data_IF_102631321756
#
_entry.id   IF_102631321756
#
_cell.length_a   1.000
_cell.length_b   1.000
_cell.length_c   1.000
_cell.angle_alpha   90.00
_cell.angle_beta   90.00
_cell.angle_gamma   90.00
#
_symmetry.space_group_name_H-M   'P 1'
#
loop_
_entity.id
_entity.type
_entity.pdbx_description
1 polymer ?
#
# COMPACT_ATOMS: atom_id res chain seq x y z
N UNK A 1 -36.08 8.74 -64.75
CA UNK A 1 -35.10 8.95 -64.74
C UNK A 1 -33.88 8.67 -63.32
N UNK A 2 -33.16 7.60 -63.20
CA UNK A 2 -32.36 7.44 -62.34
C UNK A 2 -30.93 8.01 -62.32
N UNK A 3 -30.30 8.56 -61.12
CA UNK A 3 -29.04 8.38 -61.09
C UNK A 3 -28.68 7.97 -59.63
N UNK A 4 -28.37 6.72 -59.33
CA UNK A 4 -27.08 6.23 -58.73
C UNK A 4 -26.35 6.67 -58.17
N UNK A 5 -25.25 6.86 -57.23
CA UNK A 5 -24.94 6.26 -56.08
C UNK A 5 -24.04 6.41 -55.26
N UNK A 6 -24.15 6.53 -54.09
CA UNK A 6 -23.10 6.61 -53.09
C UNK A 6 -22.95 6.21 -51.88
N UNK A 7 -22.26 5.07 -52.06
CA UNK A 7 -22.10 3.82 -50.68
C UNK A 7 -21.83 4.17 -49.84
N UNK A 8 -22.24 4.24 -48.40
CA UNK A 8 -21.84 4.64 -46.87
C UNK A 8 -22.17 2.99 -46.38
N UNK A 9 -21.18 2.47 -45.97
CA UNK A 9 -20.80 1.11 -45.79
C UNK A 9 -21.50 0.78 -44.54
N UNK A 10 -22.44 -0.40 -44.06
CA UNK A 10 -22.28 -0.53 -42.85
C UNK A 10 -21.39 -1.98 -43.22
N UNK A 11 -20.42 -2.27 -41.74
CA UNK A 11 -20.32 -3.78 -41.35
C UNK A 11 -19.28 -3.33 -40.41
N UNK A 12 -18.81 -4.22 -38.96
CA UNK A 12 -18.94 -3.78 -37.78
C UNK A 12 -17.46 -4.84 -36.77
N UNK A 13 -17.36 -4.28 -36.02
CA UNK A 13 -16.36 -5.32 -35.09
C UNK A 13 -14.74 -5.10 -34.84
N UNK A 14 -14.43 -4.26 -34.17
CA UNK A 14 -13.19 -5.62 -33.47
C UNK A 14 -12.95 -5.31 -31.72
N UNK A 15 -13.96 -6.27 -31.19
CA UNK A 15 -13.34 -6.17 -29.42
C UNK A 15 -12.34 -7.00 -29.72
N UNK A 16 -10.91 -6.15 -28.76
CA UNK A 16 -9.79 -7.23 -28.75
C UNK A 16 -8.82 -6.38 -28.01
N UNK A 17 -8.66 -6.05 -26.73
CA UNK A 17 -7.85 -5.15 -25.76
C UNK A 17 -7.94 -4.99 -24.48
N UNK A 18 -8.17 -6.16 -23.82
CA UNK A 18 -8.01 -6.39 -22.64
C UNK A 18 -6.65 -5.39 -22.40
N UNK A 19 -6.34 -4.76 -22.15
CA UNK A 19 -4.67 -4.12 -21.83
C UNK A 19 -4.34 -3.93 -20.68
N UNK A 20 -3.83 -4.99 -20.27
CA UNK A 20 -3.25 -4.99 -18.58
C UNK A 20 -3.26 -4.16 -18.06
N UNK A 21 -3.18 -5.32 -16.99
CA UNK A 21 -3.01 -5.00 -15.40
C UNK A 21 -1.97 -4.15 -15.17
N UNK A 22 -2.04 -2.62 -15.13
CA UNK A 22 -0.91 -1.87 -14.72
C UNK A 22 -0.84 -2.35 -13.56
N UNK A 23 -0.29 -3.15 -12.49
CA UNK A 23 0.22 -2.99 -11.17
C UNK A 23 1.51 -2.35 -10.99
N UNK A 24 2.15 -1.70 -12.22
CA UNK A 24 3.34 -0.87 -11.96
C UNK A 24 3.49 -0.03 -11.47
N UNK A 25 1.96 1.25 -11.65
CA UNK A 25 1.93 2.03 -11.10
C UNK A 25 1.33 2.21 -9.36
N UNK A 26 0.85 0.69 -8.96
CA UNK A 26 0.85 1.40 -7.87
C UNK A 26 2.14 1.01 -6.91
N UNK A 27 3.27 1.02 -7.45
CA UNK A 27 4.45 0.87 -7.12
C UNK A 27 5.61 2.55 -7.28
N UNK A 28 5.09 3.20 -8.44
CA UNK A 28 5.65 4.40 -8.56
C UNK A 28 5.06 5.49 -7.84
N UNK A 29 4.04 5.50 -7.18
CA UNK A 29 3.56 6.27 -6.05
C UNK A 29 3.68 5.95 -4.76
N UNK A 30 4.58 5.17 -4.23
CA UNK A 30 4.29 4.83 -2.63
C UNK A 30 5.59 5.48 -2.45
N UNK A 31 5.66 5.96 -1.14
CA UNK A 31 6.59 6.59 -0.71
C UNK A 31 8.02 5.70 -0.78
N UNK A 32 8.86 6.19 -0.61
CA UNK A 32 10.84 5.35 -0.70
C UNK A 32 10.65 5.07 0.74
N UNK A 33 10.97 3.62 0.77
CA UNK A 33 11.51 3.08 2.21
C UNK A 33 12.99 3.75 2.03
N UNK A 34 13.82 4.31 2.97
CA UNK A 34 14.77 4.79 3.38
C UNK A 34 15.58 3.20 3.90
N UNK A 35 16.57 2.89 2.57
CA UNK A 35 17.16 1.77 3.01
C UNK A 35 18.20 1.95 4.69
N UNK A 36 18.20 0.64 5.25
CA UNK A 36 18.64 0.47 6.84
C UNK A 36 20.34 0.93 6.63
N UNK A 37 20.74 0.77 5.73
CA UNK A 37 22.74 1.35 5.43
C UNK A 37 23.02 3.07 5.87
N UNK A 38 21.77 3.78 5.72
CA UNK A 38 21.77 5.49 6.09
C UNK A 38 22.33 5.78 7.45
N UNK A 39 21.63 4.36 8.26
CA UNK A 39 22.09 4.53 9.87
C UNK A 39 23.07 3.87 10.55
N UNK A 40 24.11 4.59 10.43
CA UNK A 40 25.66 4.02 10.42
C UNK A 40 25.91 2.96 11.79
N UNK A 41 25.42 1.96 11.79
CA UNK A 41 25.72 0.71 12.67
C UNK A 41 26.73 -0.16 11.74
N UNK A 42 27.93 -0.09 12.18
CA UNK A 42 29.09 -0.90 11.83
C UNK A 42 28.74 -2.14 12.50
N UNK A 43 28.59 -3.42 11.44
CA UNK A 43 28.98 -4.92 12.11
C UNK A 43 30.33 -5.51 11.62
N UNK A 44 30.51 -5.80 12.91
CA UNK A 44 31.84 -6.97 12.78
C UNK A 44 31.78 -8.11 12.74
N UNK A 45 32.28 -8.84 11.86
CA UNK A 45 31.93 -10.37 11.87
C UNK A 45 32.15 -11.24 12.94
N UNK A 46 31.25 -12.42 13.69
CA UNK A 46 32.08 -13.25 14.26
C UNK A 46 31.06 -14.60 13.78
N UNK A 47 31.60 -15.83 13.32
CA UNK A 47 31.24 -16.58 13.05
C UNK A 47 31.32 -17.79 13.80
N UNK A 48 30.25 -18.57 14.78
CA UNK A 48 29.98 -19.60 15.24
C UNK A 48 28.47 -20.15 15.75
N UNK A 49 28.27 -21.49 15.50
CA UNK A 49 26.99 -21.79 15.12
C UNK A 49 26.26 -21.88 16.52
N UNK A 50 24.98 -20.90 16.26
CA UNK A 50 24.00 -20.74 17.77
C UNK A 50 22.71 -20.98 17.26
N UNK A 51 21.29 -21.37 18.00
CA UNK A 51 20.11 -21.59 18.02
C UNK A 51 19.31 -20.54 16.67
N UNK A 52 18.78 -21.34 15.94
CA UNK A 52 18.70 -20.21 14.82
C UNK A 52 16.87 -20.02 15.19
N UNK A 53 16.97 -19.32 16.68
CA UNK A 53 15.31 -18.46 16.82
C UNK A 53 16.14 -16.90 16.82
N UNK A 54 15.70 -16.10 15.37
CA UNK A 54 16.42 -14.84 15.78
C UNK A 54 15.87 -14.09 16.62
N UNK A 55 16.82 -13.00 17.11
CA UNK A 55 16.12 -12.15 18.04
C UNK A 55 14.93 -11.30 17.90
N UNK A 56 14.27 -10.76 18.92
CA UNK A 56 13.34 -10.27 18.59
C UNK A 56 13.84 -8.31 18.35
N UNK A 57 13.85 -8.36 16.83
CA UNK A 57 14.29 -7.48 16.17
C UNK A 57 14.82 -7.38 15.07
N UNK A 58 14.99 -8.62 14.31
CA UNK A 58 14.80 -8.80 13.20
C UNK A 58 13.70 -8.52 11.97
N UNK A 59 13.73 -7.94 10.94
CA UNK A 59 12.98 -7.74 9.83
C UNK A 59 12.68 -8.62 9.57
N UNK A 60 11.35 -9.24 9.73
CA UNK A 60 11.00 -10.71 9.41
C UNK A 60 10.23 -9.69 7.93
N UNK A 61 10.72 -9.84 6.61
CA UNK A 61 10.07 -9.53 5.58
C UNK A 61 8.83 -10.46 5.56
N UNK A 62 7.64 -9.95 5.97
CA UNK A 62 6.47 -10.04 6.28
C UNK A 62 5.88 -10.38 4.66
N UNK A 63 6.30 -11.39 4.10
CA UNK A 63 5.38 -12.22 3.24
C UNK A 63 4.21 -11.58 2.74
N UNK A 64 3.62 -10.66 2.48
CA UNK A 64 2.42 -10.30 1.77
C UNK A 64 1.75 -11.38 1.10
N UNK A 65 1.06 -12.55 2.17
CA UNK A 65 0.76 -13.14 1.51
C UNK A 65 -0.86 -12.44 1.18
N UNK A 66 -0.90 -12.20 0.28
CA UNK A 66 -2.30 -11.63 -0.76
C UNK A 66 -3.05 -12.79 -0.56
N UNK A 67 -4.30 -12.76 -0.21
CA UNK A 67 -5.12 -13.38 0.01
C UNK A 67 -5.74 -13.77 1.67
N UNK A 68 -5.09 -12.91 2.72
CA UNK A 68 -6.12 -12.93 3.93
C UNK A 68 -5.97 -11.88 4.78
N UNK A 69 -7.55 -11.31 5.05
CA UNK A 69 -7.54 -10.06 5.59
C UNK A 69 -7.24 -10.46 6.85
N UNK A 70 -6.23 -9.22 7.09
CA UNK A 70 -5.28 -9.66 8.86
C UNK A 70 -6.05 -8.23 9.63
N UNK A 71 -6.14 -8.58 11.11
CA UNK A 71 -5.64 -7.25 11.83
C UNK A 71 -4.62 -7.61 12.84
N UNK A 72 -3.95 -6.33 12.34
CA UNK A 72 -2.81 -5.89 13.10
C UNK A 72 -2.96 -5.03 14.31
N UNK A 73 -2.58 -5.60 15.59
CA UNK A 73 -3.30 -4.88 17.19
C UNK A 73 -1.70 -4.37 17.68
N UNK A 74 -1.70 -3.45 18.06
CA UNK A 74 -1.07 -2.34 19.15
C UNK A 74 0.15 -1.62 18.09
N UNK A 75 0.06 -1.64 17.19
CA UNK A 75 0.62 -1.05 16.09
C UNK A 75 0.76 0.51 16.32
N UNK A 76 2.04 1.06 16.05
CA UNK A 76 2.37 2.80 16.22
C UNK A 76 2.38 3.18 14.28
N UNK A 77 1.85 4.35 14.42
CA UNK A 77 2.04 5.06 13.25
C UNK A 77 3.25 6.02 13.20
N UNK A 78 4.11 6.08 12.42
CA UNK A 78 5.57 7.08 12.77
C UNK A 78 5.61 7.76 11.56
N UNK A 79 4.77 7.77 10.27
CA UNK A 79 4.75 9.03 9.47
C UNK A 79 3.20 8.64 8.47
N UNK A 80 3.52 9.72 7.43
CA UNK A 80 2.09 10.03 6.62
C UNK A 80 2.98 10.94 5.97
N UNK A 81 2.39 9.87 4.84
CA UNK A 81 2.31 10.81 3.12
C UNK A 81 1.59 10.98 2.17
N UNK A 82 1.17 11.58 1.62
CA UNK A 82 -0.24 12.10 0.84
C UNK A 82 0.23 13.06 -0.52
N UNK A 83 0.02 12.54 -2.07
CA UNK A 83 -0.24 13.43 -2.75
C UNK A 83 -0.89 14.11 -3.90
N UNK A 84 -1.24 14.91 -4.80
CA UNK A 84 -1.78 15.42 -5.18
C UNK A 84 -2.27 14.72 -6.40
N UNK A 85 -2.94 13.32 -5.83
CA UNK A 85 -3.09 12.39 -7.02
C UNK A 85 -4.76 11.84 -5.87
N UNK A 86 -5.48 11.12 -7.06
CA UNK A 86 -6.68 10.70 -6.48
C UNK A 86 -6.43 9.66 -5.53
N UNK A 87 -7.39 9.90 -3.95
CA UNK A 87 -7.38 9.05 -3.02
C UNK A 87 -5.80 8.62 -2.94
N UNK A 88 -4.70 9.04 -2.59
CA UNK A 88 -3.19 8.43 -2.62
C UNK A 88 -3.00 8.65 -1.17
N UNK A 89 -3.08 8.35 -0.23
CA UNK A 89 -2.86 8.67 1.01
C UNK A 89 -2.33 7.55 1.61
N UNK A 90 -0.85 7.73 2.41
CA UNK A 90 -0.70 6.50 3.04
C UNK A 90 0.29 6.25 4.30
N UNK A 91 0.18 5.34 4.86
CA UNK A 91 0.92 5.35 6.61
C UNK A 91 2.09 4.69 7.12
N UNK A 92 2.78 5.32 7.53
CA UNK A 92 4.32 4.75 7.66
C UNK A 92 3.67 3.46 9.47
N UNK A 93 3.93 2.50 8.90
CA UNK A 93 3.80 1.80 10.32
C UNK A 93 4.67 1.16 10.66
N UNK A 94 5.42 0.90 12.45
CA UNK A 94 6.83 0.94 12.91
C UNK A 94 6.57 -0.40 12.81
N UNK A 95 7.45 -1.04 12.09
CA UNK A 95 8.17 -1.95 12.11
C UNK A 95 7.09 -3.02 11.09
N UNK A 96 6.67 -2.74 10.23
CA UNK A 96 6.18 -2.43 8.86
C UNK A 96 5.90 -2.25 8.04
N UNK A 97 6.63 -0.78 7.66
CA UNK A 97 6.70 0.13 6.61
C UNK A 97 5.31 0.51 6.37
N UNK A 98 5.06 1.13 5.07
CA UNK A 98 4.29 1.82 3.94
C UNK A 98 3.08 1.18 4.04
N UNK A 99 1.64 1.60 4.50
CA UNK A 99 0.78 1.38 3.84
C UNK A 99 -0.54 2.10 3.42
N UNK A 100 -0.97 1.49 2.06
CA UNK A 100 -1.92 2.60 1.62
C UNK A 100 -3.57 2.54 1.97
N UNK A 101 -4.07 3.74 2.57
CA UNK A 101 -5.21 3.52 3.03
C UNK A 101 -6.21 3.58 1.97
N UNK A 102 -7.15 2.62 2.70
CA UNK A 102 -8.24 2.64 1.42
C UNK A 102 -8.66 3.94 0.78
N UNK A 103 -9.05 3.52 -1.02
CA UNK A 103 -9.58 4.75 -1.24
C UNK A 103 -10.62 4.55 -1.91
N UNK A 104 -11.86 3.42 -1.82
CA UNK A 104 -12.92 3.21 -2.59
C UNK A 104 -13.90 4.50 -2.29
N UNK A 105 -14.13 5.32 -1.16
CA UNK A 105 -14.38 6.47 -1.21
C UNK A 105 -13.76 7.68 -0.77
N UNK A 106 -14.11 9.00 -1.17
CA UNK A 106 -13.44 10.26 -0.81
C UNK A 106 -13.55 10.62 0.84
N UNK A 107 -14.68 10.27 1.20
CA UNK A 107 -15.23 10.41 2.97
C UNK A 107 -14.52 9.46 3.50
N UNK A 108 -14.44 7.97 2.91
CA UNK A 108 -13.27 6.73 3.69
C UNK A 108 -11.69 7.61 3.87
N UNK A 109 -11.29 7.67 3.28
CA UNK A 109 -9.98 8.13 2.43
C UNK A 109 -9.19 9.23 3.59
N UNK A 110 -10.14 10.07 3.77
CA UNK A 110 -10.19 11.23 5.00
C UNK A 110 -10.20 10.94 6.25
N UNK A 111 -11.21 10.15 6.68
CA UNK A 111 -11.65 9.41 7.65
C UNK A 111 -10.47 8.50 8.25
N UNK A 112 -9.78 7.68 7.40
CA UNK A 112 -8.60 6.86 7.45
C UNK A 112 -7.42 8.17 7.50
N UNK A 113 -7.12 9.26 6.95
CA UNK A 113 -6.13 9.84 7.22
C UNK A 113 -6.47 10.93 8.07
N UNK A 114 -6.99 11.52 9.02
CA UNK A 114 -7.31 11.73 9.70
C UNK A 114 -7.05 11.22 11.32
N UNK A 115 -8.10 9.64 11.36
CA UNK A 115 -7.43 8.95 12.39
C UNK A 115 -6.09 8.66 12.55
N UNK A 116 -5.68 8.48 11.26
CA UNK A 116 -3.82 8.24 11.14
C UNK A 116 -2.99 9.35 11.54
N UNK A 117 -3.53 10.57 11.27
CA UNK A 117 -2.72 11.85 12.15
C UNK A 117 -3.15 12.27 13.46
N UNK A 118 -3.65 11.82 14.10
CA UNK A 118 -4.66 11.61 15.38
C UNK A 118 -3.57 10.97 15.99
N UNK A 119 -3.35 9.51 15.63
CA UNK A 119 -2.69 8.34 16.01
C UNK A 119 -0.69 8.95 16.02
N UNK A 120 -0.67 9.82 15.08
CA UNK A 120 0.77 10.07 14.94
C UNK A 120 0.65 10.55 15.74
N UNK A 121 0.10 12.31 16.01
CA UNK A 121 0.48 13.39 16.62
C UNK A 121 0.20 12.69 18.53
N UNK A 122 -0.31 11.90 18.96
CA UNK A 122 -0.02 11.02 20.71
C UNK A 122 0.20 10.28 20.80
N UNK A 123 0.84 10.01 19.58
CA UNK A 123 1.71 8.04 19.49
C UNK A 123 1.14 7.08 20.09
N UNK A 124 -0.54 7.26 19.71
CA UNK A 124 -1.38 6.42 20.72
C UNK A 124 -1.15 5.00 19.72
N UNK A 125 -1.44 3.46 20.06
CA UNK A 125 -1.73 2.51 19.82
C UNK A 125 -2.62 2.92 18.54
N UNK A 126 -2.39 1.56 17.59
CA UNK A 126 -3.52 1.39 16.59
C UNK A 126 -4.16 -0.01 16.81
N UNK A 127 -5.15 -0.56 16.19
CA UNK A 127 -5.67 -1.59 15.38
C UNK A 127 -6.01 -1.57 14.47
N UNK A 128 -5.06 -1.84 12.72
CA UNK A 128 -5.81 -1.78 11.90
C UNK A 128 -6.18 -3.09 11.25
N UNK A 129 -7.25 -2.83 9.92
CA UNK A 129 -7.59 -3.98 9.15
C UNK A 129 -6.89 -4.13 8.04
N UNK A 130 -6.28 -4.83 7.32
CA UNK A 130 -5.35 -4.82 6.09
C UNK A 130 -6.42 -6.51 5.02
N UNK A 131 -7.07 -5.67 4.23
CA UNK A 131 -7.58 -6.70 3.13
C UNK A 131 -6.72 -7.20 2.39
N UNK A 132 -6.87 -8.17 1.15
CA UNK A 132 -6.51 -8.85 0.24
C UNK A 132 -5.73 -7.98 -0.54
N UNK A 133 -6.03 -6.65 -1.01
CA UNK A 133 -5.26 -5.45 -1.59
C UNK A 133 -4.13 -5.28 -1.09
N UNK A 134 -3.43 -4.97 -0.21
CA UNK A 134 -2.29 -4.34 1.07
C UNK A 134 -2.94 -3.40 1.71
N UNK A 135 -4.24 -3.02 1.70
CA UNK A 135 -4.70 -1.62 1.70
C UNK A 135 -5.25 -1.73 3.31
N UNK A 136 -5.11 -0.54 3.91
CA UNK A 136 -5.84 -0.66 5.66
C UNK A 136 -7.53 0.46 4.99
N UNK A 137 -8.26 -0.80 5.82
CA UNK A 137 -9.85 -0.19 5.18
C UNK A 137 -10.28 0.22 6.58
N UNK A 138 -9.77 -0.41 7.65
CA UNK A 138 -10.53 -0.17 9.11
C UNK A 138 -9.42 0.07 9.95
N UNK A 139 -9.53 0.85 10.98
CA UNK A 139 -8.29 1.45 11.81
C UNK A 139 -8.73 2.51 13.41
N UNK A 140 -9.45 1.85 14.26
CA UNK A 140 -9.17 1.99 15.72
C UNK A 140 -7.93 2.58 16.62
N UNK A 141 -8.30 4.17 16.67
CA UNK A 141 -6.98 4.54 17.90
C UNK A 141 -8.00 4.64 18.92
N UNK A 142 -6.83 4.21 20.08
CA UNK A 142 -7.04 4.36 21.70
C UNK A 142 -6.74 5.74 22.36
#
# INVERSE_FOLDING_TARGET
MAKRNKNDETEPQKLAGVESDDTSKLIESRPKDLPIEEIGLTTEEMNETAPIIPPPGEFVEESYTAGITAWHNSQNISGLWSINENRNSWALIAGVGWRKLANGSDSGIVALTMLASHAKQLQSKINYREETDAMIHEMYVW
#
